data_IF_325100453740
#
_entry.id   IF_325100453740
#
_cell.length_a   1.000
_cell.length_b   1.000
_cell.length_c   1.000
_cell.angle_alpha   90.00
_cell.angle_beta   90.00
_cell.angle_gamma   90.00
#
_symmetry.space_group_name_H-M   'P 1'
#
loop_
_entity.id
_entity.type
_entity.pdbx_description
1 polymer ?
#
# COMPACT_ATOMS: atom_id res chain seq x y z
N UNK A 1 14.82 -33.09 -35.55
CA UNK A 1 16.23 -33.95 -34.65
C UNK A 1 15.79 -32.54 -33.36
N UNK A 2 15.42 -33.20 -32.30
CA UNK A 2 15.67 -33.38 -30.77
C UNK A 2 16.86 -32.83 -30.19
N UNK A 3 16.15 -31.79 -29.09
CA UNK A 3 16.62 -31.43 -28.13
C UNK A 3 15.83 -30.53 -27.58
N UNK A 4 14.91 -31.02 -27.08
CA UNK A 4 13.89 -30.73 -25.93
C UNK A 4 13.21 -31.49 -25.10
N UNK A 5 14.17 -31.90 -23.95
CA UNK A 5 13.71 -32.86 -22.65
C UNK A 5 15.13 -32.85 -21.87
N UNK A 6 14.64 -31.85 -20.50
CA UNK A 6 15.62 -31.88 -19.55
C UNK A 6 15.84 -30.65 -18.78
N UNK A 7 14.84 -30.27 -18.31
CA UNK A 7 14.86 -29.01 -17.29
C UNK A 7 13.61 -29.52 -16.30
N UNK A 8 12.55 -30.55 -15.61
CA UNK A 8 11.72 -30.62 -15.00
C UNK A 8 11.59 -31.46 -14.14
N UNK A 9 12.50 -31.51 -13.34
CA UNK A 9 12.99 -33.07 -12.27
C UNK A 9 13.64 -32.29 -10.78
N UNK A 10 13.37 -31.07 -10.54
CA UNK A 10 14.67 -30.29 -9.41
C UNK A 10 13.36 -29.90 -8.31
N UNK A 11 12.59 -29.59 -8.66
CA UNK A 11 11.47 -28.74 -7.79
C UNK A 11 10.52 -29.28 -6.58
N UNK A 12 10.66 -30.62 -6.00
CA UNK A 12 9.95 -31.23 -5.67
C UNK A 12 10.52 -31.96 -3.84
N UNK A 13 11.14 -31.47 -3.65
CA UNK A 13 11.75 -31.95 -2.45
C UNK A 13 12.59 -30.96 -1.18
N UNK A 14 11.67 -29.79 -1.19
CA UNK A 14 12.39 -28.54 -0.41
C UNK A 14 10.77 -27.97 0.42
N UNK A 15 10.44 -28.57 0.70
CA UNK A 15 9.09 -28.24 1.70
C UNK A 15 8.51 -29.03 1.98
N UNK A 16 9.13 -29.34 3.67
CA UNK A 16 8.53 -30.16 4.68
C UNK A 16 8.51 -29.32 6.00
N UNK A 17 9.53 -28.18 6.40
CA UNK A 17 9.89 -27.91 8.08
C UNK A 17 9.56 -26.57 8.24
N UNK A 18 8.44 -25.82 7.78
CA UNK A 18 7.41 -24.87 7.84
C UNK A 18 6.54 -24.91 8.61
N UNK A 19 5.33 -25.95 8.75
CA UNK A 19 4.63 -25.83 8.86
C UNK A 19 3.85 -26.19 10.22
N UNK A 20 4.64 -25.79 11.30
CA UNK A 20 4.66 -25.87 12.99
C UNK A 20 3.88 -25.04 13.69
N UNK A 21 4.72 -24.01 13.49
CA UNK A 21 4.01 -22.42 14.57
C UNK A 21 2.31 -22.36 14.13
N UNK A 22 2.12 -22.26 12.96
CA UNK A 22 0.68 -21.60 12.53
C UNK A 22 -0.90 -21.83 13.24
N UNK A 23 -0.14 -23.29 14.15
CA UNK A 23 -1.46 -24.40 14.53
C UNK A 23 -2.04 -23.78 15.81
N UNK A 24 -0.89 -22.98 16.58
CA UNK A 24 -1.76 -22.15 17.81
C UNK A 24 -2.28 -21.25 17.75
N UNK A 25 -2.05 -20.20 16.72
CA UNK A 25 -2.81 -18.93 16.37
C UNK A 25 -4.00 -18.92 16.09
N UNK A 26 -4.76 -20.25 15.60
CA UNK A 26 -6.14 -19.86 15.24
C UNK A 26 -7.14 -20.51 16.37
N UNK A 27 -6.43 -21.79 16.85
CA UNK A 27 -7.46 -21.97 18.25
C UNK A 27 -8.12 -20.88 19.47
N UNK A 28 -6.50 -19.76 19.57
CA UNK A 28 -6.96 -18.54 20.76
C UNK A 28 -8.28 -17.67 19.71
N UNK A 29 -8.32 -17.28 18.72
CA UNK A 29 -9.34 -16.89 18.14
C UNK A 29 -10.82 -17.40 18.40
N UNK A 30 -10.88 -18.69 17.87
CA UNK A 30 -12.48 -19.28 17.92
C UNK A 30 -12.45 -19.51 19.73
N UNK A 31 -11.53 -19.59 20.51
CA UNK A 31 -11.87 -19.52 21.90
C UNK A 31 -12.58 -18.14 22.45
N UNK A 32 -11.77 -17.43 22.22
CA UNK A 32 -12.67 -15.77 22.36
C UNK A 32 -13.81 -15.42 21.53
N UNK A 33 -14.14 -15.94 20.26
CA UNK A 33 -15.36 -15.61 19.79
C UNK A 33 -16.22 -16.73 20.67
N UNK A 34 -16.17 -18.20 21.14
CA UNK A 34 -16.79 -18.82 21.65
C UNK A 34 -17.35 -18.12 22.96
N UNK A 35 -15.86 -17.64 23.82
CA UNK A 35 -16.51 -16.94 25.11
C UNK A 35 -17.33 -15.60 24.77
N UNK A 36 -17.09 -15.05 23.60
CA UNK A 36 -17.62 -13.43 23.09
C UNK A 36 -19.21 -13.81 23.43
N UNK A 37 -19.63 -14.82 22.53
CA UNK A 37 -21.11 -15.02 21.96
C UNK A 37 -22.04 -15.77 23.14
N UNK A 38 -21.57 -16.18 24.26
CA UNK A 38 -22.20 -16.54 25.90
C UNK A 38 -22.73 -15.56 26.27
N UNK A 39 -21.85 -14.26 26.18
CA UNK A 39 -22.17 -12.97 27.37
C UNK A 39 -23.59 -11.72 27.03
N UNK A 40 -24.04 -12.23 25.50
CA UNK A 40 -24.41 -11.08 24.90
C UNK A 40 -25.95 -11.13 25.17
N UNK A 41 -26.27 -12.06 25.74
CA UNK A 41 -27.74 -12.82 25.86
C UNK A 41 -28.32 -11.34 26.93
N UNK A 42 -28.86 -10.21 26.45
CA UNK A 42 -29.93 -9.06 26.70
C UNK A 42 -29.33 -8.53 27.95
N UNK A 43 -28.24 -7.64 27.78
CA UNK A 43 -27.86 -6.23 28.05
C UNK A 43 -28.83 -5.36 27.42
N UNK A 44 -30.15 -4.71 28.73
CA UNK A 44 -31.02 -3.43 28.24
C UNK A 44 -30.17 -2.51 27.61
N UNK A 45 -30.58 -2.14 26.74
CA UNK A 45 -29.88 -0.35 26.03
C UNK A 45 -30.25 0.85 27.19
N UNK A 46 -29.63 1.12 27.58
CA UNK A 46 -29.57 2.29 28.71
C UNK A 46 -28.55 1.78 30.55
N UNK A 47 -27.91 0.95 29.88
CA UNK A 47 -27.35 0.14 31.40
C UNK A 47 -25.60 0.70 30.49
N UNK A 48 -24.89 1.69 30.61
CA UNK A 48 -23.72 2.13 31.30
C UNK A 48 -23.42 0.97 32.80
N UNK A 49 -22.98 0.14 32.40
CA UNK A 49 -23.00 -0.78 33.74
C UNK A 49 -22.27 -0.23 34.72
N UNK A 50 -23.16 0.06 35.96
CA UNK A 50 -22.06 0.81 37.21
C UNK A 50 -21.47 -0.30 37.85
N UNK A 51 -19.47 0.61 37.25
CA UNK A 51 -18.27 -0.28 38.09
C UNK A 51 -18.33 -1.31 36.81
N UNK A 52 -17.56 -1.51 35.86
CA UNK A 52 -16.82 -2.48 35.11
C UNK A 52 -15.56 -3.00 35.86
N UNK A 53 -15.23 -3.89 36.01
CA UNK A 53 -14.17 -4.56 36.14
C UNK A 53 -13.09 -4.29 35.24
N UNK A 54 -12.05 -4.11 35.91
CA UNK A 54 -11.18 -4.75 34.51
C UNK A 54 -10.67 -5.90 33.97
N UNK A 55 -10.35 -5.97 32.68
CA UNK A 55 -10.39 -5.08 31.55
C UNK A 55 -11.51 -4.76 30.93
N UNK A 56 -11.66 -3.45 30.88
CA UNK A 56 -12.80 -3.04 30.05
C UNK A 56 -12.03 -2.17 28.62
N UNK A 57 -13.36 -1.74 28.02
CA UNK A 57 -12.91 -1.13 26.52
C UNK A 57 -13.43 0.31 26.93
N UNK A 58 -12.78 1.36 26.27
CA UNK A 58 -12.61 2.88 26.91
C UNK A 58 -12.28 3.72 25.63
N UNK A 59 -13.14 4.93 24.97
CA UNK A 59 -12.49 5.63 23.94
C UNK A 59 -10.90 6.21 23.96
N UNK A 60 -10.34 5.74 23.28
CA UNK A 60 -8.40 6.05 23.11
C UNK A 60 -8.50 6.84 22.15
N UNK A 61 -9.20 6.82 21.24
CA UNK A 61 -8.99 8.27 20.34
C UNK A 61 -10.61 8.39 19.87
N UNK A 62 -10.09 10.03 19.80
CA UNK A 62 -11.45 10.80 19.18
C UNK A 62 -11.73 11.56 17.85
N UNK A 63 -12.29 12.39 16.95
CA UNK A 63 -12.52 12.54 16.33
C UNK A 63 -10.89 13.19 15.18
N UNK A 64 -11.08 12.82 14.28
CA UNK A 64 -11.61 12.16 13.51
C UNK A 64 -11.38 10.24 13.77
N UNK A 65 -10.67 10.23 14.61
CA UNK A 65 -10.22 8.57 14.75
C UNK A 65 -11.17 8.13 15.78
N UNK A 66 -11.95 7.27 15.63
CA UNK A 66 -12.96 6.86 16.54
C UNK A 66 -12.15 5.39 17.08
N UNK A 67 -11.78 5.26 18.11
CA UNK A 67 -11.22 4.00 18.62
C UNK A 67 -11.36 3.93 19.92
N UNK A 68 -12.20 2.43 20.16
CA UNK A 68 -11.94 1.78 21.47
C UNK A 68 -10.84 1.02 21.46
N UNK A 69 -9.78 1.22 23.05
CA UNK A 69 -8.98 0.92 23.53
C UNK A 69 -9.11 -0.28 25.07
N UNK A 70 -8.58 -1.77 24.76
CA UNK A 70 -8.43 -2.16 26.09
C UNK A 70 -7.92 -1.51 27.10
N UNK A 71 -8.46 -1.33 28.48
CA UNK A 71 -7.36 -0.41 29.57
C UNK A 71 -8.14 -1.91 30.28
N UNK A 72 -6.42 -1.39 31.25
CA UNK A 72 -6.89 -2.50 32.47
C UNK A 72 -6.87 -1.23 33.78
N UNK A 73 -6.84 0.23 33.76
CA UNK A 73 -7.44 0.71 34.68
C UNK A 73 -8.88 1.20 35.28
N UNK A 74 -8.75 0.64 36.73
CA UNK A 74 -9.67 0.30 37.42
C UNK A 74 -10.49 1.30 37.47
N UNK A 75 -9.95 2.52 37.91
CA UNK A 75 -10.90 3.98 37.76
C UNK A 75 -11.75 4.16 36.68
N UNK A 76 -11.10 4.03 35.53
CA UNK A 76 -11.43 4.35 33.89
C UNK A 76 -13.10 2.65 34.36
N UNK A 77 -12.70 1.78 34.28
CA UNK A 77 -13.78 1.01 34.20
C UNK A 77 -14.58 1.42 35.33
N UNK A 78 -14.46 1.64 36.43
CA UNK A 78 -15.73 2.27 37.75
C UNK A 78 -16.03 3.37 37.41
N UNK A 79 -15.76 4.30 36.77
CA UNK A 79 -16.39 5.57 36.52
C UNK A 79 -17.99 5.47 35.82
N UNK A 80 -18.09 4.40 35.01
CA UNK A 80 -19.03 3.88 33.80
C UNK A 80 -19.24 4.26 33.18
N UNK A 81 -19.18 5.96 32.63
CA UNK A 81 -19.90 6.76 31.68
C UNK A 81 -18.72 6.53 30.81
N UNK A 82 -18.42 5.78 29.65
CA UNK A 82 -17.99 5.50 28.51
C UNK A 82 -16.85 4.14 28.76
N UNK A 83 -17.02 3.66 29.70
CA UNK A 83 -16.67 2.16 30.02
C UNK A 83 -17.57 0.97 29.51
N UNK A 84 -17.04 -0.15 28.31
CA UNK A 84 -17.81 -0.95 28.06
C UNK A 84 -17.61 -2.42 28.05
N UNK A 85 -18.26 -3.23 28.31
CA UNK A 85 -17.49 -4.58 28.56
C UNK A 85 -16.74 -5.24 27.39
N UNK A 86 -16.85 -5.28 26.40
CA UNK A 86 -16.70 -5.11 24.71
C UNK A 86 -16.49 -4.24 23.74
N UNK A 87 -16.30 -4.69 22.71
CA UNK A 87 -15.41 -3.69 21.64
C UNK A 87 -16.70 -3.01 20.78
N UNK A 88 -17.27 -4.09 20.74
CA UNK A 88 -18.31 -4.01 19.45
C UNK A 88 -19.42 -2.64 20.50
N UNK A 89 -19.80 -2.74 21.61
CA UNK A 89 -20.60 -2.18 22.57
C UNK A 89 -19.91 -0.23 22.46
N UNK A 90 -18.69 -0.62 22.80
CA UNK A 90 -18.06 0.72 22.69
C UNK A 90 -17.53 1.28 21.63
N UNK A 91 -17.62 0.70 20.65
CA UNK A 91 -17.80 1.06 19.01
C UNK A 91 -19.26 0.88 17.98
N UNK A 92 -20.62 0.86 18.52
CA UNK A 92 -21.55 0.18 17.94
C UNK A 92 -21.87 1.97 17.58
N UNK A 93 -23.12 2.48 16.73
CA UNK A 93 -23.23 3.54 16.48
C UNK A 93 -24.23 4.12 17.94
N UNK A 94 -24.17 5.32 18.05
CA UNK A 94 -25.37 5.38 19.31
C UNK A 94 -26.68 5.67 18.73
N UNK A 95 -27.13 4.65 18.90
CA UNK A 95 -28.88 3.88 19.08
C UNK A 95 -29.37 4.07 19.96
N UNK A 96 -30.00 4.62 20.91
CA UNK A 96 -30.67 4.43 21.99
C UNK A 96 -29.33 4.42 23.72
N UNK A 97 -28.68 4.78 23.29
CA UNK A 97 -27.33 5.37 24.65
C UNK A 97 -26.29 4.13 24.52
N UNK A 98 -26.46 3.53 23.74
CA UNK A 98 -25.18 2.21 23.33
C UNK A 98 -24.77 2.24 22.67
N UNK A 99 -22.91 2.71 23.02
CA UNK A 99 -21.86 3.35 21.96
C UNK A 99 -21.38 4.90 22.03
N UNK A 100 -20.12 5.11 22.27
CA UNK A 100 -19.47 6.56 22.44
C UNK A 100 -20.29 7.53 21.12
N UNK A 101 -19.88 7.20 20.23
CA UNK A 101 -19.57 8.27 19.00
C UNK A 101 -21.37 7.60 17.53
N UNK A 102 -21.59 8.38 17.33
CA UNK A 102 -22.91 8.69 16.18
C UNK A 102 -23.09 7.59 15.50
N UNK A 103 -21.69 7.37 14.64
CA UNK A 103 -21.23 6.50 13.65
C UNK A 103 -21.06 5.24 13.91
N UNK A 104 -19.89 4.98 15.27
CA UNK A 104 -19.89 3.99 15.55
C UNK A 104 -17.87 3.70 15.46
N UNK A 105 -17.38 3.40 15.72
CA UNK A 105 -16.11 3.15 15.74
C UNK A 105 -15.56 3.43 13.99
N UNK A 106 -14.61 4.25 13.82
CA UNK A 106 -13.74 3.88 12.96
C UNK A 106 -13.28 2.82 12.30
N UNK A 107 -14.15 2.10 11.69
CA UNK A 107 -13.62 0.44 11.08
C UNK A 107 -12.38 0.62 10.01
N UNK A 108 -10.82 0.26 10.79
CA UNK A 108 -10.23 0.80 9.80
C UNK A 108 -9.49 -0.78 9.12
N UNK A 109 -10.37 -1.74 9.67
CA UNK A 109 -10.54 -3.33 8.63
C UNK A 109 -11.64 -3.06 7.33
N UNK A 110 -12.37 -1.76 7.30
CA UNK A 110 -12.80 -1.71 6.39
C UNK A 110 -11.89 -0.72 5.56
N UNK A 111 -10.68 -1.04 4.38
CA UNK A 111 -9.73 -0.65 4.21
C UNK A 111 -10.51 0.19 3.70
N UNK A 112 -10.20 1.72 3.59
CA UNK A 112 -10.52 2.67 2.99
C UNK A 112 -9.69 2.74 1.51
N UNK A 113 -9.97 2.12 0.47
CA UNK A 113 -9.06 2.21 -0.67
C UNK A 113 -9.41 3.63 -0.99
N UNK A 114 -8.18 4.46 -1.85
CA UNK A 114 -8.45 5.67 -1.98
C UNK A 114 -7.56 5.63 -3.31
N UNK A 115 -7.82 6.70 -4.51
CA UNK A 115 -6.34 7.16 -5.03
C UNK A 115 -5.76 7.76 -4.94
N UNK A 116 -4.73 8.49 -4.86
CA UNK A 116 -3.67 9.56 -4.11
C UNK A 116 -2.92 9.53 -5.88
N UNK A 117 -2.55 10.81 -5.74
CA UNK A 117 -0.83 11.61 -6.61
C UNK A 117 0.11 10.31 -6.32
N UNK A 118 0.46 9.57 -7.65
CA UNK A 118 1.88 8.87 -7.41
C UNK A 118 2.93 9.45 -7.77
N UNK A 119 3.07 9.78 -9.17
CA UNK A 119 4.51 10.29 -9.13
C UNK A 119 3.96 11.79 -10.13
N UNK A 120 3.95 12.74 -9.68
CA UNK A 120 4.21 14.16 -10.74
C UNK A 120 5.42 14.66 -11.49
N UNK A 121 6.35 13.96 -12.22
CA UNK A 121 7.55 14.51 -13.13
C UNK A 121 7.80 13.11 -13.30
N UNK A 122 8.86 12.83 -14.13
CA UNK A 122 8.07 13.36 -15.56
C UNK A 122 6.72 12.52 -15.98
N UNK A 123 6.51 11.55 -15.46
CA UNK A 123 5.02 10.27 -15.61
C UNK A 123 4.81 11.14 -14.42
N UNK A 124 3.13 11.77 -14.63
CA UNK A 124 1.96 11.65 -13.95
C UNK A 124 1.01 10.69 -13.58
N UNK A 125 1.32 10.18 -12.47
CA UNK A 125 0.50 9.30 -12.45
C UNK A 125 -0.35 9.31 -10.80
N UNK A 126 -1.50 8.27 -10.87
CA UNK A 126 -2.06 8.04 -9.92
C UNK A 126 -1.87 6.80 -8.95
N UNK A 127 -2.29 6.19 -7.82
CA UNK A 127 -2.09 4.89 -7.57
C UNK A 127 -3.05 4.79 -6.07
N UNK A 128 -3.41 3.72 -6.30
CA UNK A 128 -4.59 3.28 -4.97
C UNK A 128 -3.22 3.48 -3.66
N UNK A 129 -4.33 4.07 -2.77
CA UNK A 129 -3.79 3.27 -1.05
C UNK A 129 -4.75 2.67 -0.43
N UNK A 130 -4.37 2.40 -0.02
CA UNK A 130 -4.97 1.10 1.54
C UNK A 130 -4.67 2.24 2.79
N UNK A 131 -3.67 3.33 3.12
CA UNK A 131 -3.05 3.92 4.58
C UNK A 131 -4.47 4.59 4.24
N UNK A 132 -4.66 4.14 6.10
CA UNK A 132 -6.30 5.08 6.42
C UNK A 132 -6.09 6.70 6.64
N UNK A 133 -4.86 7.07 6.64
CA UNK A 133 -3.99 8.43 7.29
C UNK A 133 -4.45 9.33 5.80
N UNK A 134 -3.94 8.54 4.78
CA UNK A 134 -3.66 9.08 3.42
C UNK A 134 -5.70 9.29 3.05
N UNK A 135 -6.28 8.46 2.82
CA UNK A 135 -7.50 8.52 2.23
C UNK A 135 -8.75 9.16 3.68
N UNK A 136 -8.42 9.03 4.64
CA UNK A 136 -9.19 10.31 5.57
C UNK A 136 -9.44 11.35 5.10
N UNK A 137 -8.27 11.56 4.42
CA UNK A 137 -7.94 13.02 4.15
C UNK A 137 -9.09 13.79 3.27
N UNK A 138 -9.67 15.06 3.62
CA UNK A 138 -10.59 15.48 2.72
C UNK A 138 -9.96 16.39 1.30
N UNK A 139 -8.73 16.08 1.45
CA UNK A 139 -8.20 16.74 -0.09
C UNK A 139 -6.75 16.08 -0.35
N UNK A 140 -6.15 15.10 -1.70
CA UNK A 140 -5.63 14.86 -2.06
C UNK A 140 -5.84 13.30 -2.56
N UNK A 141 -7.55 12.70 -2.24
CA UNK A 141 -7.80 11.72 -2.80
C UNK A 141 -9.04 11.73 -3.67
N UNK A 142 -9.03 10.56 -4.13
CA UNK A 142 -10.24 10.20 -5.52
C UNK A 142 -10.67 9.16 -5.04
N UNK A 143 -11.63 8.62 -5.67
CA UNK A 143 -12.74 7.41 -5.57
C UNK A 143 -12.20 6.56 -6.67
N UNK A 144 -11.95 6.98 -7.26
CA UNK A 144 -11.32 6.73 -8.50
C UNK A 144 -9.72 6.87 -9.32
N UNK A 145 -9.38 5.79 -10.11
CA UNK A 145 -8.36 6.54 -11.08
C UNK A 145 -9.00 7.58 -11.91
N UNK A 146 -9.27 7.62 -12.37
CA UNK A 146 -9.98 8.33 -13.69
C UNK A 146 -9.90 9.99 -12.94
N UNK A 147 -11.01 9.87 -11.56
CA UNK A 147 -11.30 11.06 -11.35
C UNK A 147 -10.00 11.59 -10.48
N UNK A 148 -9.03 10.79 -10.08
CA UNK A 148 -7.58 11.17 -9.72
C UNK A 148 -6.68 11.94 -11.33
N UNK A 149 -6.68 10.96 -11.99
CA UNK A 149 -5.97 11.70 -13.47
C UNK A 149 -6.90 12.15 -14.37
N UNK A 150 -7.86 12.80 -13.74
CA UNK A 150 -8.43 14.16 -14.98
C UNK A 150 -7.63 15.24 -14.61
N UNK A 151 -8.06 15.78 -15.72
CA UNK A 151 -6.97 17.35 -16.10
C UNK A 151 -7.73 17.97 -14.56
N UNK A 152 -6.70 18.49 -14.46
CA UNK A 152 -6.93 19.86 -13.26
C UNK A 152 -7.63 19.33 -11.82
N UNK A 153 -7.17 17.64 -11.90
CA UNK A 153 -7.81 16.96 -10.13
C UNK A 153 -6.35 16.53 -9.47
N UNK A 154 -5.42 15.83 -9.49
CA UNK A 154 -4.38 15.71 -8.86
C UNK A 154 -3.18 16.50 -9.64
N UNK A 155 -3.27 16.14 -11.49
CA UNK A 155 -2.27 16.58 -12.06
C UNK A 155 -3.13 17.82 -13.42
N UNK A 156 -1.74 18.96 -13.44
CA UNK A 156 -2.87 19.80 -14.17
C UNK A 156 -3.03 19.46 -15.43
N UNK A 157 -2.63 18.35 -16.50
CA UNK A 157 -2.72 17.78 -17.98
C UNK A 157 -3.40 16.64 -17.82
N UNK A 158 -3.81 15.94 -16.13
CA UNK A 158 -4.31 14.55 -16.16
C UNK A 158 -3.23 13.73 -16.02
N UNK A 159 -2.99 12.34 -15.81
CA UNK A 159 -2.20 11.71 -15.54
C UNK A 159 -1.91 11.51 -17.40
N UNK A 160 -0.26 11.29 -17.45
CA UNK A 160 0.62 10.83 -18.60
C UNK A 160 0.81 9.32 -18.00
N UNK A 161 1.17 8.70 -19.41
CA UNK A 161 1.53 7.75 -19.90
C UNK A 161 2.97 7.85 -19.44
N UNK A 162 3.68 6.55 -19.33
CA UNK A 162 4.85 6.25 -18.83
C UNK A 162 5.66 6.05 -20.61
N UNK A 163 6.22 7.24 -21.07
CA UNK A 163 7.07 6.99 -22.06
C UNK A 163 8.12 6.66 -22.21
N UNK A 164 8.73 5.89 -22.79
CA UNK A 164 9.84 4.92 -22.96
C UNK A 164 10.58 6.03 -22.46
N UNK A 165 12.12 5.31 -22.89
CA UNK A 165 13.19 6.16 -23.09
C UNK A 165 14.40 5.43 -24.05
N UNK A 166 15.39 6.61 -24.62
CA UNK A 166 16.42 5.61 -24.93
C UNK A 166 17.37 5.82 -23.63
N UNK A 167 18.80 4.86 -23.91
CA UNK A 167 19.30 4.78 -22.76
C UNK A 167 20.89 3.83 -24.17
N UNK A 168 22.04 4.34 -23.29
CA UNK A 168 23.33 3.53 -23.74
C UNK A 168 23.09 1.96 -23.91
N UNK A 169 23.13 1.30 -24.45
CA UNK A 169 22.76 -0.30 -24.81
C UNK A 169 24.14 -1.23 -24.68
N UNK A 170 25.07 -0.65 -25.60
CA UNK A 170 26.36 -1.07 -25.82
C UNK A 170 27.08 0.19 -25.93
N UNK A 171 28.49 -0.18 -25.30
CA UNK A 171 29.89 1.38 -25.21
C UNK A 171 30.53 0.88 -26.36
N UNK A 172 31.68 0.03 -26.26
CA UNK A 172 32.19 -0.59 -27.40
C UNK A 172 32.96 -1.70 -27.66
N UNK A 173 32.58 -2.31 -29.20
CA UNK A 173 33.32 -1.17 -30.32
C UNK A 173 31.70 -0.89 -31.10
N UNK A 174 30.97 -1.38 -30.14
CA UNK A 174 29.25 -1.24 -30.83
C UNK A 174 28.68 0.63 -30.97
N UNK A 175 29.00 0.72 -29.95
CA UNK A 175 28.00 2.26 -29.38
C UNK A 175 26.64 2.48 -30.17
N UNK A 176 26.00 1.86 -29.22
CA UNK A 176 24.27 1.38 -29.80
C UNK A 176 23.60 1.73 -28.92
N UNK A 177 22.44 2.54 -28.95
CA UNK A 177 21.19 2.97 -27.92
C UNK A 177 20.12 1.82 -28.14
N UNK A 178 19.41 1.63 -26.93
CA UNK A 178 18.16 0.73 -26.62
C UNK A 178 17.40 2.10 -25.95
N UNK A 179 16.42 1.28 -26.49
CA UNK A 179 14.62 1.53 -25.83
C UNK A 179 14.43 0.96 -24.89
N UNK A 180 14.06 1.30 -22.97
CA UNK A 180 14.22 1.10 -22.37
C UNK A 180 12.46 1.64 -21.65
N UNK A 181 11.61 0.78 -21.64
CA UNK A 181 10.13 1.17 -20.24
C UNK A 181 10.59 1.49 -18.86
N UNK A 182 11.95 0.82 -18.37
CA UNK A 182 12.36 1.34 -17.12
C UNK A 182 12.24 2.92 -16.42
N UNK A 183 11.11 3.03 -15.85
CA UNK A 183 10.93 4.69 -15.88
C UNK A 183 12.22 4.54 -14.41
N UNK A 184 12.46 4.14 -13.88
CA UNK A 184 14.04 4.08 -12.72
C UNK A 184 15.12 4.84 -13.71
N UNK A 185 15.15 4.28 -14.71
CA UNK A 185 16.28 4.71 -15.88
C UNK A 185 15.90 6.03 -16.67
N UNK A 186 14.86 6.26 -16.73
CA UNK A 186 14.56 6.96 -17.54
C UNK A 186 14.74 8.57 -16.51
N UNK A 187 13.88 8.40 -15.33
CA UNK A 187 13.64 9.24 -14.60
C UNK A 187 15.25 9.93 -13.84
N UNK A 188 16.62 9.14 -14.05
CA UNK A 188 17.52 9.50 -13.58
C UNK A 188 18.56 10.36 -13.39
N UNK A 189 17.97 11.17 -15.01
CA UNK A 189 17.98 12.56 -15.10
C UNK A 189 19.27 12.59 -16.08
N UNK A 190 20.18 11.58 -16.36
CA UNK A 190 21.56 11.73 -17.00
C UNK A 190 20.94 10.04 -17.73
N UNK A 191 21.89 10.26 -19.29
CA UNK A 191 21.87 8.67 -20.00
C UNK A 191 20.83 8.53 -20.52
N UNK A 192 19.39 8.97 -20.50
CA UNK A 192 18.36 8.54 -20.61
C UNK A 192 17.67 9.90 -21.78
N UNK A 193 17.30 9.72 -22.90
CA UNK A 193 17.04 10.40 -24.15
C UNK A 193 15.62 10.33 -24.51
N UNK A 194 15.14 11.66 -24.71
CA UNK A 194 13.55 11.24 -25.84
C UNK A 194 13.72 10.25 -26.83
N UNK A 195 14.71 10.43 -27.92
CA UNK A 195 14.73 9.66 -28.78
C UNK A 195 16.16 9.12 -29.01
N UNK A 196 16.24 7.73 -30.01
CA UNK A 196 17.65 7.19 -30.34
C UNK A 196 18.28 8.36 -31.36
N UNK A 197 17.80 9.34 -31.86
CA UNK A 197 18.92 10.93 -32.37
C UNK A 197 19.66 11.35 -31.90
N UNK A 198 19.05 11.60 -30.44
CA UNK A 198 19.32 12.22 -29.12
C UNK A 198 20.49 11.47 -28.60
N UNK A 199 20.01 9.95 -28.18
CA UNK A 199 20.89 9.50 -27.51
C UNK A 199 22.30 8.90 -28.57
N UNK A 200 21.84 8.95 -29.71
CA UNK A 200 23.20 8.94 -30.93
C UNK A 200 23.87 9.78 -31.27
N UNK A 201 23.22 11.17 -30.84
CA UNK A 201 24.22 12.48 -31.32
C UNK A 201 25.93 12.40 -30.63
N UNK A 202 26.72 12.90 -31.04
CA UNK A 202 27.93 13.31 -30.79
C UNK A 202 28.21 13.56 -29.76
N UNK A 203 28.75 13.16 -28.35
CA UNK A 203 28.36 13.96 -27.44
C UNK A 203 27.11 13.67 -26.31
N UNK A 204 26.71 12.98 -26.97
CA UNK A 204 25.38 12.46 -25.89
C UNK A 204 25.71 11.12 -25.11
N UNK A 205 25.18 10.02 -25.25
CA UNK A 205 25.76 9.29 -24.95
C UNK A 205 27.29 8.53 -25.18
N UNK A 206 27.29 8.67 -26.27
CA UNK A 206 28.50 8.38 -27.17
C UNK A 206 29.39 9.35 -27.68
N UNK A 207 31.02 9.25 -26.92
CA UNK A 207 31.86 10.68 -27.76
C UNK A 207 31.61 11.17 -29.28
N UNK A 208 31.84 10.40 -30.27
CA UNK A 208 31.94 10.19 -31.57
C UNK A 208 29.79 9.82 -31.94
N UNK A 209 29.04 9.44 -31.23
CA UNK A 209 27.81 8.95 -31.54
C UNK A 209 27.60 7.43 -31.69
N UNK A 210 26.56 6.85 -32.21
CA UNK A 210 26.31 5.57 -32.53
C UNK A 210 26.79 4.93 -33.78
N UNK A 211 27.67 3.79 -33.57
CA UNK A 211 27.89 3.61 -34.73
C UNK A 211 28.99 2.53 -34.22
N UNK A 212 29.43 1.27 -34.96
CA UNK A 212 30.20 0.44 -35.06
C UNK A 212 31.52 1.56 -35.46
N UNK A 213 32.59 1.22 -34.63
CA UNK A 213 33.91 1.57 -34.53
C UNK A 213 34.67 0.79 -35.95
N UNK A 214 35.16 1.38 -37.05
CA UNK A 214 36.04 0.49 -38.08
C UNK A 214 37.01 0.17 -37.59
N UNK A 215 36.96 -1.09 -37.09
CA UNK A 215 38.61 -1.72 -36.38
C UNK A 215 39.70 -1.05 -37.03
N UNK A 216 39.53 -0.45 -37.82
CA UNK A 216 41.01 0.65 -38.55
C UNK A 216 41.55 1.30 -37.76
N UNK A 217 40.49 1.95 -37.35
CA UNK A 217 40.62 3.26 -36.27
C UNK A 217 41.59 2.86 -34.91
N UNK A 218 41.55 1.51 -34.47
CA UNK A 218 41.80 0.96 -33.05
C UNK A 218 43.20 0.83 -32.98
N UNK A 219 43.68 0.84 -33.86
CA UNK A 219 45.71 0.17 -34.17
C UNK A 219 45.90 1.02 -34.02
N UNK A 220 45.68 2.63 -34.12
CA UNK A 220 46.57 3.97 -33.96
C UNK A 220 46.28 4.68 -32.90
N UNK A 221 45.59 4.29 -31.93
CA UNK A 221 45.49 4.62 -30.66
C UNK A 221 46.17 3.91 -29.51
#
# INVERSE_FOLDING_TARGET
MRLAAGLLLLALLGGAAAARELSASVNDNERREAEGKASVAAAKPGAASRFLKPPCFVPTEYAPYQKCGLTNNATLCGRGYLAFPTEDLCCAPQRGAVGVWASGCTDFSKTVSCWVAGQYFPTQSCRPSTEFATCSRNWGRWASEDACCAAGAAHTEGCSEALPCWVADAWYPARTCGKTDDQGVCQRGWGAYDSVDECCAPGAAHSQGCGAVDAAEVEQA
#
